data_IF_255758455482
#
_entry.id   IF_255758455482
#
_cell.length_a   1.000
_cell.length_b   1.000
_cell.length_c   1.000
_cell.angle_alpha   90.00
_cell.angle_beta   90.00
_cell.angle_gamma   90.00
#
_symmetry.space_group_name_H-M   'P 1'
#
loop_
_entity.id
_entity.type
_entity.pdbx_description
1 polymer ?
#
# COMPACT_ATOMS: atom_id res chain seq x y z
N UNK A 1 14.32 5.02 -8.31
CA UNK A 1 14.70 5.15 -6.82
C UNK A 1 13.23 4.39 -6.49
N UNK A 2 13.37 4.15 -5.24
CA UNK A 2 11.96 3.75 -4.56
C UNK A 2 11.69 4.50 -3.39
N UNK A 3 10.12 4.96 -3.39
CA UNK A 3 9.62 6.38 -3.09
C UNK A 3 8.58 6.09 -2.55
N UNK A 4 7.66 6.90 -1.82
CA UNK A 4 6.67 6.62 -0.97
C UNK A 4 5.67 6.38 -1.71
N UNK A 5 5.59 6.56 -3.33
CA UNK A 5 4.46 6.23 -4.18
C UNK A 5 4.41 4.85 -4.55
N UNK A 6 5.59 3.76 -4.17
CA UNK A 6 5.96 2.80 -4.67
C UNK A 6 5.39 1.83 -3.35
N UNK A 7 4.78 2.12 -2.46
CA UNK A 7 4.18 0.86 -1.05
C UNK A 7 3.01 1.75 -1.08
N UNK A 8 2.35 0.73 -0.13
CA UNK A 8 0.79 0.78 -0.08
C UNK A 8 1.12 0.81 1.41
N UNK A 9 0.51 2.02 2.13
CA UNK A 9 0.66 2.13 3.81
C UNK A 9 -0.74 1.83 3.85
N UNK A 10 -0.87 2.08 5.46
CA UNK A 10 -2.15 2.11 6.32
C UNK A 10 -1.83 3.54 7.92
N UNK A 11 -3.25 4.25 7.89
CA UNK A 11 -2.41 4.75 9.32
C UNK A 11 -3.93 3.91 10.83
N UNK A 12 -4.59 2.84 10.14
CA UNK A 12 -5.07 2.25 10.90
C UNK A 12 -4.62 1.54 12.17
N UNK A 13 -5.18 1.69 13.20
CA UNK A 13 -3.80 1.70 14.69
C UNK A 13 -4.41 0.31 14.81
N UNK A 14 -5.45 -0.64 15.03
CA UNK A 14 -6.02 -2.08 15.09
C UNK A 14 -4.78 -2.86 14.45
N UNK A 15 -4.55 -2.69 13.09
CA UNK A 15 -3.81 -3.36 11.96
C UNK A 15 -2.17 -3.26 12.01
N UNK A 16 -2.03 -2.09 12.76
CA UNK A 16 -0.66 -2.02 13.30
C UNK A 16 -0.33 -2.21 14.54
N UNK A 17 -1.07 -2.48 15.88
CA UNK A 17 -1.11 -3.34 16.97
C UNK A 17 -0.61 -4.78 16.53
N UNK A 18 -1.95 -5.41 15.69
CA UNK A 18 -1.60 -6.76 15.17
C UNK A 18 -0.29 -7.10 14.95
N UNK A 19 0.39 -6.25 13.59
CA UNK A 19 0.96 -6.60 12.47
C UNK A 19 2.39 -5.94 13.00
N UNK A 20 2.44 -5.56 14.14
CA UNK A 20 3.66 -4.61 14.63
C UNK A 20 4.59 -3.78 14.02
N UNK A 21 3.62 -2.46 13.59
CA UNK A 21 3.92 -1.61 12.89
C UNK A 21 4.05 -2.12 11.69
N UNK A 22 4.02 -3.00 10.71
CA UNK A 22 4.23 -3.18 9.56
C UNK A 22 4.24 -2.59 8.27
N UNK A 23 3.58 -1.23 8.46
CA UNK A 23 2.83 0.17 7.56
C UNK A 23 4.69 0.44 7.85
N UNK A 24 5.30 0.75 8.70
CA UNK A 24 7.28 1.20 8.62
C UNK A 24 7.73 0.50 7.99
N UNK A 25 7.28 -0.72 7.58
CA UNK A 25 8.59 -1.40 6.80
C UNK A 25 8.79 -0.70 5.09
N UNK A 26 7.91 -0.09 4.71
CA UNK A 26 8.05 1.00 3.24
C UNK A 26 9.18 2.08 3.72
N UNK A 27 8.94 2.68 5.01
CA UNK A 27 10.01 3.61 5.06
C UNK A 27 11.22 3.14 5.65
N UNK A 28 11.46 2.14 6.12
CA UNK A 28 12.92 1.01 6.48
C UNK A 28 13.29 1.23 5.06
N UNK A 29 13.14 0.44 3.94
CA UNK A 29 13.04 0.33 2.35
C UNK A 29 13.70 1.62 2.16
N UNK A 30 13.10 2.52 2.39
CA UNK A 30 13.96 3.68 2.08
C UNK A 30 14.78 4.19 2.73
N UNK A 31 14.74 3.95 3.56
CA UNK A 31 15.99 4.49 5.05
C UNK A 31 16.01 3.35 5.79
N UNK A 32 16.81 2.18 5.11
CA UNK A 32 17.14 1.31 6.27
C UNK A 32 18.39 1.99 7.18
N UNK A 33 19.19 2.81 7.41
CA UNK A 33 19.62 2.97 8.50
C UNK A 33 19.17 3.55 9.90
N UNK A 34 17.78 4.06 9.41
CA UNK A 34 16.81 4.92 10.59
C UNK A 34 16.12 3.98 11.54
N UNK A 35 16.75 4.01 12.83
CA UNK A 35 16.06 3.18 13.74
C UNK A 35 14.44 3.27 14.12
N UNK A 36 13.93 1.81 14.46
CA UNK A 36 12.50 1.22 14.35
C UNK A 36 11.60 2.17 14.85
N UNK A 37 11.55 2.78 16.14
CA UNK A 37 10.94 3.93 16.89
C UNK A 37 10.87 5.18 15.79
N UNK A 38 11.96 5.52 15.10
CA UNK A 38 11.84 6.96 14.07
C UNK A 38 11.62 6.79 12.72
N UNK A 39 11.03 4.98 12.46
CA UNK A 39 10.24 5.04 11.42
C UNK A 39 9.04 5.48 11.03
N UNK A 40 8.85 6.14 9.96
CA UNK A 40 7.52 6.91 9.95
C UNK A 40 6.43 6.22 9.19
N UNK A 41 5.48 7.24 8.94
CA UNK A 41 4.25 6.28 7.60
C UNK A 41 4.22 7.72 6.76
N UNK A 42 4.09 7.38 5.33
CA UNK A 42 4.18 8.72 4.49
C UNK A 42 2.97 8.94 4.29
N UNK A 43 2.33 10.69 3.78
CA UNK A 43 1.21 10.29 3.74
C UNK A 43 0.84 10.49 2.46
N UNK A 44 2.21 10.47 0.98
CA UNK A 44 1.93 10.32 -0.11
C UNK A 44 2.01 9.09 -0.68
N UNK A 45 2.25 8.03 0.42
CA UNK A 45 2.07 6.67 -0.31
C UNK A 45 0.62 6.40 -0.26
N UNK A 46 0.26 5.21 -1.10
CA UNK A 46 -0.96 5.07 -1.49
C UNK A 46 -1.32 4.43 0.23
N UNK A 47 -3.15 4.34 0.51
CA UNK A 47 -3.23 3.85 1.50
C UNK A 47 -4.44 2.63 1.06
N UNK A 48 -4.46 1.76 1.94
CA UNK A 48 -4.94 0.04 1.85
C UNK A 48 -6.30 0.79 2.67
N UNK A 49 -7.44 -0.23 1.67
CA UNK A 49 -8.95 -0.04 1.98
C UNK A 49 -9.20 -0.20 3.32
N UNK A 50 -8.84 -1.88 3.76
CA UNK A 50 -8.88 -1.73 4.95
C UNK A 50 -8.05 -1.97 5.89
N UNK A 51 -6.63 -1.14 6.09
CA UNK A 51 -5.68 -1.41 6.19
C UNK A 51 -4.79 -2.67 6.25
N UNK A 52 -3.58 -3.73 6.49
CA UNK A 52 -3.16 -4.62 6.08
C UNK A 52 -4.01 -5.63 6.58
N UNK A 53 -4.42 -6.23 8.20
CA UNK A 53 -5.16 -7.25 8.07
C UNK A 53 -6.70 -7.38 7.29
N UNK A 54 -7.09 -6.12 7.07
CA UNK A 54 -8.21 -6.38 5.99
C UNK A 54 -7.69 -6.97 4.47
N UNK A 55 -6.78 -6.18 4.33
CA UNK A 55 -6.19 -6.68 3.11
C UNK A 55 -5.60 -8.24 2.75
N UNK A 56 -4.70 -8.39 3.75
CA UNK A 56 -4.42 -9.81 4.67
C UNK A 56 -5.91 -11.23 3.67
N UNK A 57 -6.67 -10.51 4.79
CA UNK A 57 -7.99 -11.16 4.57
C UNK A 57 -8.42 -11.27 3.36
N UNK A 58 -8.77 -10.22 2.73
CA UNK A 58 -9.56 -10.14 1.50
C UNK A 58 -8.83 -10.59 0.11
N UNK A 59 -7.72 -10.49 0.78
CA UNK A 59 -6.94 -11.36 -0.61
C UNK A 59 -6.64 -12.55 -1.14
N UNK A 60 -7.19 -13.36 0.23
CA UNK A 60 -7.64 -14.54 0.09
C UNK A 60 -9.13 -15.32 -0.46
N UNK A 61 -9.66 -13.95 -1.37
CA UNK A 61 -10.88 -13.63 -1.92
C UNK A 61 -10.63 -13.22 -2.93
N UNK A 62 -9.96 -13.34 -3.70
CA UNK A 62 -9.75 -13.20 -5.07
C UNK A 62 -10.70 -12.18 -5.98
N UNK A 63 -11.66 -12.20 -6.14
CA UNK A 63 -12.38 -11.53 -7.17
C UNK A 63 -12.85 -10.57 -6.04
N UNK A 64 -12.80 -9.92 -4.78
CA UNK A 64 -13.38 -9.51 -3.44
C UNK A 64 -11.96 -8.29 -3.73
N UNK A 65 -10.94 -9.13 -3.85
CA UNK A 65 -9.08 -8.27 -3.80
C UNK A 65 -9.39 -7.60 -5.47
N UNK A 66 -9.48 -7.84 -5.96
CA UNK A 66 -9.59 -7.33 -7.45
C UNK A 66 -10.40 -6.40 -7.21
N UNK A 67 -11.90 -6.06 -7.53
CA UNK A 67 -12.52 -5.50 -7.49
C UNK A 67 -11.89 -4.29 -6.80
N UNK A 68 -11.52 -4.26 -5.23
CA UNK A 68 -11.31 -3.49 -4.34
C UNK A 68 -9.64 -2.73 -4.76
N UNK A 69 -9.10 -3.46 -4.86
CA UNK A 69 -7.64 -2.96 -5.46
C UNK A 69 -8.07 -2.11 -6.80
N UNK A 70 -8.14 -2.34 -8.10
CA UNK A 70 -8.27 -2.03 -9.42
C UNK A 70 -8.71 -0.54 -8.94
N UNK A 71 -9.73 -0.45 -8.74
CA UNK A 71 -10.79 0.78 -8.43
C UNK A 71 -9.47 1.64 -7.89
N UNK A 72 -8.98 1.29 -6.86
CA UNK A 72 -7.87 2.38 -6.11
C UNK A 72 -6.55 2.52 -6.96
N UNK A 73 -5.78 1.69 -7.99
CA UNK A 73 -4.91 1.52 -8.80
C UNK A 73 -5.30 2.30 -10.03
N UNK A 74 -6.34 2.31 -10.30
CA UNK A 74 -6.81 3.54 -11.51
C UNK A 74 -6.90 4.69 -10.67
N UNK A 75 -7.25 4.74 -9.66
CA UNK A 75 -7.40 6.38 -9.27
C UNK A 75 -6.07 6.96 -8.69
N UNK A 76 -5.37 5.84 -8.46
CA UNK A 76 -3.80 6.61 -8.32
C UNK A 76 -2.68 6.92 -9.85
N UNK A 77 -3.43 6.46 -10.79
CA UNK A 77 -2.69 6.03 -11.70
C UNK A 77 -3.11 7.38 -12.36
N UNK A 78 -4.28 7.95 -12.34
CA UNK A 78 -4.81 9.21 -12.52
C UNK A 78 -4.43 10.50 -11.86
N UNK A 79 -4.01 9.89 -10.31
CA UNK A 79 -3.06 10.98 -9.61
C UNK A 79 -1.82 10.81 -10.16
N UNK A 80 -0.91 10.29 -10.55
CA UNK A 80 0.30 9.99 -11.68
C UNK A 80 0.74 10.34 -12.32
N UNK A 81 -0.37 11.04 -13.52
CA UNK A 81 -0.86 11.25 -14.73
C UNK A 81 0.15 9.94 -16.01
N UNK A 82 0.30 8.90 -15.00
CA UNK A 82 0.95 7.64 -15.74
C UNK A 82 -0.23 7.12 -16.66
N UNK A 83 -0.22 6.65 -18.08
CA UNK A 83 -1.19 6.22 -18.67
C UNK A 83 -1.34 4.42 -18.86
N UNK A 84 -2.62 4.04 -18.88
CA UNK A 84 -2.22 2.44 -18.42
C UNK A 84 -1.68 1.87 -20.11
N UNK A 85 -0.58 0.52 -19.24
CA UNK A 85 -0.11 -0.09 -20.91
C UNK A 85 -1.39 -0.99 -20.84
N UNK A 86 -1.80 -0.78 -22.47
CA UNK A 86 -3.14 -1.91 -23.25
C UNK A 86 -2.76 -3.10 -22.63
N UNK A 87 -4.20 -3.48 -21.87
CA UNK A 87 -3.79 -4.95 -21.57
C UNK A 87 -3.95 -5.77 -22.27
N UNK A 88 -2.91 -6.90 -22.36
CA UNK A 88 -2.83 -7.85 -23.25
C UNK A 88 -4.03 -8.66 -23.56
N UNK A 89 -4.53 -8.77 -24.63
CA UNK A 89 -5.98 -9.23 -25.14
C UNK A 89 -5.80 -10.75 -24.58
N UNK A 90 -6.99 -10.89 -24.21
CA UNK A 90 -7.14 -12.59 -23.72
C UNK A 90 -8.03 -13.15 -24.79
#
# INVERSE_FOLDING_TARGET
PVGPAHSWNTYAQPTNWILVHLQRHSDHHMYPGRPYPLLRTSPDAPELPTGYTGCILLALMPPLWFRAMHRRLDALRLRQGTRRPAAPAA
#
